data_IF_531377303530
#
_entry.id   IF_531377303530
#
_cell.length_a   1.000
_cell.length_b   1.000
_cell.length_c   1.000
_cell.angle_alpha   90.00
_cell.angle_beta   90.00
_cell.angle_gamma   90.00
#
_symmetry.space_group_name_H-M   'P 1'
#
loop_
_entity.id
_entity.type
_entity.pdbx_description
1 polymer ?
#
# COMPACT_ATOMS: atom_id res chain seq x y z
N UNK A 1 -2.59 18.44 -21.35
CA UNK A 1 -1.52 17.49 -20.59
C UNK A 1 -1.30 16.20 -21.54
N UNK A 2 -0.30 15.77 -22.49
CA UNK A 2 -0.41 14.84 -23.42
C UNK A 2 0.54 13.84 -23.27
N UNK A 3 0.31 12.42 -22.95
CA UNK A 3 0.79 11.39 -22.45
C UNK A 3 1.38 10.11 -24.19
N UNK A 4 2.10 9.73 -24.02
CA UNK A 4 2.88 8.87 -24.70
C UNK A 4 2.45 9.44 -26.39
N UNK A 5 2.77 10.36 -27.18
CA UNK A 5 3.05 10.79 -28.01
C UNK A 5 1.40 11.57 -28.98
N UNK A 6 0.60 11.48 -28.12
CA UNK A 6 -0.79 11.82 -27.59
C UNK A 6 -1.89 10.48 -27.65
N UNK A 7 -1.45 9.38 -27.56
CA UNK A 7 -2.13 8.08 -27.31
C UNK A 7 -3.22 8.47 -26.14
N UNK A 8 -2.65 9.07 -24.61
CA UNK A 8 -3.29 9.75 -23.66
C UNK A 8 -3.42 11.32 -23.92
N UNK A 9 -4.41 11.85 -23.49
CA UNK A 9 -4.81 13.13 -23.49
C UNK A 9 -5.39 13.42 -22.38
N UNK A 10 -5.19 14.90 -21.19
CA UNK A 10 -5.93 15.31 -20.01
C UNK A 10 -6.21 16.49 -20.17
N UNK A 11 -7.44 16.98 -19.94
CA UNK A 11 -7.63 18.38 -19.44
C UNK A 11 -7.43 18.77 -17.67
N UNK A 12 -6.96 19.46 -17.67
CA UNK A 12 -6.81 19.76 -16.10
C UNK A 12 -8.23 20.71 -15.83
N UNK A 13 -9.51 20.05 -15.31
CA UNK A 13 -10.36 20.66 -14.80
C UNK A 13 -10.50 21.43 -13.21
N UNK A 14 -9.95 21.13 -12.41
CA UNK A 14 -9.39 21.88 -11.26
C UNK A 14 -8.23 21.38 -10.62
N UNK A 15 -8.39 22.30 -9.45
CA UNK A 15 -7.25 22.47 -8.56
C UNK A 15 -7.49 21.85 -7.23
N UNK A 16 -7.20 20.37 -6.80
CA UNK A 16 -7.83 20.43 -5.56
C UNK A 16 -6.62 20.56 -4.62
N UNK A 17 -7.27 19.94 -3.33
CA UNK A 17 -6.19 20.56 -2.31
C UNK A 17 -5.06 19.74 -2.09
N UNK A 18 -3.77 19.81 -1.26
CA UNK A 18 -2.53 19.34 -1.18
C UNK A 18 -1.87 19.93 -2.61
N UNK A 19 -2.17 20.43 -4.01
CA UNK A 19 -1.49 20.43 -5.10
C UNK A 19 -1.87 19.82 -6.05
N UNK A 20 -2.77 18.83 -5.51
CA UNK A 20 -3.33 18.14 -6.82
C UNK A 20 -4.05 18.37 -7.65
N UNK A 21 -4.62 17.74 -8.83
CA UNK A 21 -5.32 18.07 -10.34
C UNK A 21 -6.13 17.10 -10.46
N UNK A 22 -7.43 17.46 -10.63
CA UNK A 22 -8.72 17.22 -10.86
C UNK A 22 -8.38 16.53 -12.93
N UNK A 23 -7.94 15.94 -13.27
CA UNK A 23 -8.01 15.78 -14.88
C UNK A 23 -8.73 14.91 -15.27
N UNK A 24 -9.66 15.24 -16.27
CA UNK A 24 -10.54 14.20 -17.59
C UNK A 24 -9.59 14.31 -18.61
N UNK A 25 -9.36 12.81 -18.81
CA UNK A 25 -8.75 11.77 -20.07
C UNK A 25 -9.74 11.70 -20.82
N UNK A 26 -8.60 11.96 -22.34
CA UNK A 26 -9.69 11.86 -23.62
C UNK A 26 -8.57 10.48 -24.47
N UNK A 27 -9.01 9.89 -24.82
CA UNK A 27 -8.96 8.64 -25.04
C UNK A 27 -9.20 7.50 -25.77
N UNK A 28 -8.93 6.53 -26.37
CA UNK A 28 -9.83 5.60 -27.47
C UNK A 28 -9.71 4.46 -27.53
N UNK A 29 -10.31 3.24 -26.95
CA UNK A 29 -10.20 1.75 -26.59
C UNK A 29 -10.65 2.01 -25.11
N UNK A 30 -9.67 0.84 -24.59
CA UNK A 30 -9.37 0.78 -22.92
C UNK A 30 -8.94 1.32 -22.15
N UNK A 31 -9.04 2.23 -21.27
CA UNK A 31 -8.32 2.97 -20.79
C UNK A 31 -7.07 2.43 -19.89
N UNK A 32 -7.50 0.90 -18.99
CA UNK A 32 -6.61 0.50 -18.67
C UNK A 32 -5.17 0.09 -19.14
N UNK A 33 -5.59 -0.84 -20.63
CA UNK A 33 -4.51 -0.67 -21.66
C UNK A 33 -3.61 0.14 -22.10
N UNK A 34 -4.15 1.01 -21.88
CA UNK A 34 -3.38 2.55 -22.35
C UNK A 34 -2.29 2.72 -21.11
N UNK A 35 -2.85 2.96 -20.04
CA UNK A 35 -2.06 2.77 -18.62
C UNK A 35 -0.89 2.13 -18.70
N UNK A 36 -1.43 0.69 -19.11
CA UNK A 36 -0.02 -0.33 -18.97
C UNK A 36 0.85 -0.14 -19.77
N UNK A 37 0.40 0.37 -21.23
CA UNK A 37 1.38 0.81 -22.52
C UNK A 37 2.30 2.59 -21.75
N UNK A 38 1.50 3.04 -20.88
CA UNK A 38 2.25 4.24 -20.76
C UNK A 38 3.13 4.45 -19.31
N UNK A 39 2.57 3.45 -18.44
CA UNK A 39 2.72 3.41 -16.95
C UNK A 39 4.28 3.01 -16.79
N UNK A 40 4.59 3.84 -15.85
CA UNK A 40 5.98 3.22 -15.33
C UNK A 40 5.53 3.31 -13.99
N UNK A 41 6.54 1.75 -13.20
CA UNK A 41 6.30 1.57 -12.17
C UNK A 41 6.35 2.91 -11.29
N UNK A 42 5.78 3.20 -10.24
CA UNK A 42 6.16 4.35 -9.46
C UNK A 42 7.10 4.29 -8.52
N UNK A 43 8.39 4.69 -8.48
CA UNK A 43 9.44 4.42 -7.59
C UNK A 43 9.94 5.97 -6.52
N UNK A 44 10.69 5.23 -4.92
CA UNK A 44 10.62 6.43 -4.35
C UNK A 44 11.64 7.19 -4.91
N UNK A 45 12.30 8.40 -5.12
CA UNK A 45 13.39 9.55 -5.22
C UNK A 45 14.17 9.32 -5.58
N UNK A 46 14.68 8.61 -4.50
CA UNK A 46 16.10 7.72 -4.34
C UNK A 46 16.63 6.59 -4.95
N UNK A 47 15.81 5.92 -5.82
CA UNK A 47 15.76 5.02 -6.89
C UNK A 47 15.60 5.80 -8.43
N UNK A 48 16.89 5.79 -9.00
CA UNK A 48 17.26 6.37 -9.73
C UNK A 48 16.96 5.92 -11.36
N UNK A 49 17.38 4.74 -11.19
CA UNK A 49 17.69 3.50 -12.00
C UNK A 49 16.19 3.16 -12.62
N UNK A 50 16.13 2.93 -14.12
CA UNK A 50 14.48 2.21 -14.67
C UNK A 50 14.85 0.77 -14.32
N UNK A 51 13.61 0.38 -13.52
CA UNK A 51 13.63 -1.35 -13.83
C UNK A 51 13.49 -1.34 -14.90
N UNK A 52 14.34 -3.06 -15.20
CA UNK A 52 14.23 -3.41 -15.97
C UNK A 52 13.25 -4.81 -16.76
N UNK A 53 12.18 -4.71 -15.19
CA UNK A 53 11.29 -5.79 -14.55
C UNK A 53 10.57 -5.06 -13.86
N UNK A 54 9.54 -4.44 -14.56
CA UNK A 54 8.20 -3.84 -13.22
C UNK A 54 7.72 -4.87 -11.87
N UNK A 55 7.59 -5.74 -12.04
CA UNK A 55 7.60 -6.90 -10.92
C UNK A 55 8.30 -6.31 -9.85
N UNK A 56 9.65 -6.22 -10.30
CA UNK A 56 10.70 -6.25 -8.83
C UNK A 56 10.37 -5.24 -8.18
N UNK A 57 9.71 -4.23 -8.33
CA UNK A 57 9.28 -3.29 -6.73
C UNK A 57 8.00 -3.85 -6.53
N UNK A 58 7.51 -5.22 -6.83
CA UNK A 58 6.17 -5.66 -5.84
C UNK A 58 6.67 -6.72 -4.98
N UNK A 59 5.28 -6.42 -4.15
CA UNK A 59 5.81 -8.06 -3.49
C UNK A 59 4.78 -9.35 -4.25
N UNK A 60 5.36 -10.19 -4.06
CA UNK A 60 5.15 -11.95 -4.33
C UNK A 60 3.78 -12.22 -4.09
N UNK A 61 3.26 -11.58 -3.25
CA UNK A 61 1.63 -12.12 -2.31
C UNK A 61 0.84 -10.40 -2.77
N UNK A 62 1.62 -9.59 -3.48
CA UNK A 62 0.01 -8.66 -3.99
C UNK A 62 -1.00 -8.60 -4.70
N UNK A 63 -1.75 -8.88 -4.31
CA UNK A 63 -3.18 -8.96 -4.96
C UNK A 63 -3.95 -8.24 -5.56
N UNK A 64 -4.46 -6.83 -4.56
CA UNK A 64 -5.44 -6.01 -4.58
C UNK A 64 -4.83 -4.79 -5.66
N UNK A 65 -4.77 -4.56 -6.33
CA UNK A 65 -4.38 -2.87 -7.16
C UNK A 65 -5.07 -1.66 -6.50
N UNK A 66 -4.51 -0.43 -6.61
CA UNK A 66 -4.79 0.36 -5.99
C UNK A 66 -4.07 1.29 -5.19
N UNK A 67 -2.30 1.23 -4.82
CA UNK A 67 -1.32 1.01 -4.35
C UNK A 67 -0.32 2.33 -5.10
N UNK A 68 -0.41 3.14 -4.65
CA UNK A 68 0.94 4.14 -5.34
C UNK A 68 2.36 3.49 -4.82
N UNK A 69 2.18 3.11 -3.63
CA UNK A 69 3.43 2.32 -3.01
C UNK A 69 3.69 1.01 -3.01
N UNK A 70 4.85 0.03 -3.06
CA UNK A 70 4.69 -0.90 -2.27
C UNK A 70 5.45 -1.31 -0.87
N UNK A 71 5.05 -2.55 -0.13
CA UNK A 71 5.68 -2.32 0.81
C UNK A 71 7.23 -2.67 0.95
N UNK A 72 7.64 -1.93 1.06
CA UNK A 72 9.43 -2.36 1.21
C UNK A 72 9.91 -3.81 1.76
N UNK A 73 9.61 -3.40 2.97
CA UNK A 73 10.13 -4.79 3.87
C UNK A 73 9.47 -6.05 3.23
N UNK A 74 8.31 -6.43 2.27
CA UNK A 74 8.16 -7.59 1.88
C UNK A 74 8.66 -7.85 0.80
N UNK A 75 9.46 -6.82 0.75
CA UNK A 75 10.13 -7.54 -1.10
C UNK A 75 11.57 -8.12 -0.85
N UNK A 76 11.80 -8.11 0.52
CA UNK A 76 12.38 -9.62 0.77
C UNK A 76 12.19 -11.13 0.94
N UNK A 77 10.76 -11.32 0.95
CA UNK A 77 10.66 -12.40 0.59
C UNK A 77 10.44 -12.75 -0.65
N UNK A 78 10.58 -13.81 -1.06
CA UNK A 78 10.48 -14.40 -2.18
C UNK A 78 9.41 -15.95 -1.59
N UNK A 79 8.34 -16.39 -2.86
CA UNK A 79 7.79 -17.75 -2.68
C UNK A 79 8.10 -18.23 -1.56
N UNK A 80 9.24 -18.78 -2.13
CA UNK A 80 9.89 -19.91 -1.68
C UNK A 80 10.50 -20.01 0.12
N UNK A 81 10.69 -19.00 0.08
CA UNK A 81 10.90 -18.33 1.84
C UNK A 81 9.77 -18.22 2.71
N UNK A 82 9.03 -17.72 1.81
CA UNK A 82 7.17 -18.04 2.24
C UNK A 82 6.86 -19.22 3.06
N UNK A 83 7.24 -20.49 1.86
CA UNK A 83 6.48 -21.60 1.87
C UNK A 83 7.22 -21.88 3.31
N UNK A 84 9.30 -22.03 3.76
CA UNK A 84 9.61 -22.54 4.22
C UNK A 84 9.19 -22.07 5.61
N UNK A 85 8.76 -20.86 5.76
CA UNK A 85 8.41 -20.17 7.27
C UNK A 85 7.05 -21.28 7.27
N UNK A 86 6.33 -20.93 5.84
CA UNK A 86 5.00 -21.82 6.66
C UNK A 86 5.29 -23.60 7.00
N UNK A 87 6.44 -24.06 6.22
CA UNK A 87 6.74 -25.31 6.43
C UNK A 87 7.33 -25.34 8.15
N UNK A 88 7.94 -24.41 8.65
CA UNK A 88 8.41 -24.30 9.97
C UNK A 88 7.17 -24.34 10.65
N UNK A 89 5.82 -24.29 10.49
CA UNK A 89 4.61 -24.26 11.24
C UNK A 89 4.01 -22.82 11.56
N UNK A 90 4.91 -21.87 11.20
CA UNK A 90 4.57 -20.75 11.22
C UNK A 90 3.01 -20.10 10.33
N UNK A 91 2.08 -19.74 10.59
CA UNK A 91 0.76 -18.90 9.90
C UNK A 91 1.16 -17.85 9.74
N UNK A 92 0.82 -17.93 7.79
CA UNK A 92 0.96 -16.07 7.09
C UNK A 92 -0.47 -15.72 7.02
N UNK A 93 -0.44 -14.65 7.63
CA UNK A 93 -1.83 -13.58 7.37
C UNK A 93 -1.61 -12.58 6.64
N UNK A 94 -2.51 -12.03 5.75
CA UNK A 94 -2.15 -10.76 4.92
C UNK A 94 -3.32 -9.71 4.72
N UNK A 95 -2.72 -8.53 5.32
CA UNK A 95 -4.01 -7.37 4.88
C UNK A 95 -3.28 -6.50 3.48
N UNK A 96 -4.64 -5.56 3.43
CA UNK A 96 -4.35 -4.64 2.60
C UNK A 96 -4.07 -2.94 2.96
N UNK A 97 -3.46 -2.46 2.55
CA UNK A 97 -3.46 -0.92 2.48
C UNK A 97 -2.69 -0.65 1.49
N UNK A 98 -4.26 0.58 0.98
CA UNK A 98 -3.75 1.44 0.13
C UNK A 98 -3.23 3.26 -0.31
N UNK A 99 -2.35 2.51 -0.11
CA UNK A 99 -0.94 3.64 0.16
C UNK A 99 -1.18 4.29 -0.76
N UNK A 100 -1.28 5.57 -0.30
CA UNK A 100 -1.36 7.47 -1.14
C UNK A 100 -0.16 7.72 -2.12
N UNK A 101 -0.24 8.44 -3.04
CA UNK A 101 1.03 9.31 -3.27
C UNK A 101 1.72 10.30 -2.44
N UNK A 102 0.63 10.32 -0.61
CA UNK A 102 1.64 11.19 -0.19
C UNK A 102 2.11 10.65 0.53
N UNK A 103 2.48 8.97 0.92
CA UNK A 103 3.67 8.67 1.32
C UNK A 103 5.12 8.85 0.70
N UNK A 104 5.63 9.89 -0.74
CA UNK A 104 6.77 10.56 -1.25
C UNK A 104 6.78 11.58 -0.89
N UNK A 105 6.03 12.10 -0.52
CA UNK A 105 6.22 13.66 0.31
C UNK A 105 7.05 13.70 1.51
N UNK A 106 8.42 14.56 2.18
CA UNK A 106 8.60 14.68 2.73
C UNK A 106 7.71 15.07 4.14
N UNK A 107 8.35 15.26 5.41
CA UNK A 107 7.37 15.33 6.58
C UNK A 107 8.30 16.64 6.41
N UNK A 108 7.14 17.56 6.77
CA UNK A 108 7.88 19.03 6.88
C UNK A 108 7.37 19.87 8.10
N UNK A 109 7.29 18.93 8.88
CA UNK A 109 7.04 19.96 10.36
C UNK A 109 8.36 19.58 11.23
N UNK A 110 8.47 20.00 11.98
CA UNK A 110 9.94 20.35 12.87
C UNK A 110 9.35 19.12 14.12
N UNK A 111 7.96 19.11 14.46
CA UNK A 111 7.34 18.34 15.77
C UNK A 111 6.23 17.40 14.92
N UNK A 112 6.77 16.31 15.05
CA UNK A 112 6.41 14.67 14.55
C UNK A 112 4.79 14.95 15.52
N UNK A 113 4.27 15.25 16.55
CA UNK A 113 2.77 15.02 16.81
C UNK A 113 1.81 16.06 15.49
N UNK A 114 2.72 17.18 14.84
CA UNK A 114 1.70 18.17 14.52
C UNK A 114 1.52 17.52 12.92
N UNK A 115 2.49 16.39 12.64
CA UNK A 115 2.09 15.60 11.17
C UNK A 115 0.67 15.12 11.12
N UNK A 116 0.11 15.73 10.37
CA UNK A 116 -0.95 15.03 9.87
C UNK A 116 -0.77 14.18 8.40
N UNK A 117 -0.76 12.57 8.98
CA UNK A 117 -0.69 11.86 7.95
C UNK A 117 -1.80 12.03 6.72
N UNK A 118 -1.78 11.68 6.01
CA UNK A 118 -2.69 10.90 4.54
C UNK A 118 -3.41 10.29 5.13
N UNK A 119 -5.14 10.33 5.00
CA UNK A 119 -5.96 8.94 5.21
C UNK A 119 -5.47 8.51 3.86
N UNK A 120 -5.44 6.72 4.31
CA UNK A 120 -5.10 5.13 3.67
C UNK A 120 -6.23 4.54 3.74
N UNK A 121 -7.28 3.75 2.84
CA UNK A 121 -7.81 2.67 2.98
C UNK A 121 -7.28 1.56 2.65
N UNK A 122 -8.04 0.78 4.03
CA UNK A 122 -7.37 -0.42 4.51
C UNK A 122 -8.54 -1.68 4.58
N UNK A 123 -8.20 -2.76 3.94
CA UNK A 123 -8.95 -3.93 4.51
C UNK A 123 -8.12 -4.68 5.33
N UNK A 124 -9.47 -5.93 6.08
CA UNK A 124 -8.43 -6.94 6.73
C UNK A 124 -9.88 -7.85 6.77
N UNK A 125 -9.46 -8.93 6.13
CA UNK A 125 -10.52 -10.33 5.79
C UNK A 125 -10.65 -11.04 7.08
N UNK A 126 -12.06 -11.56 6.91
CA UNK A 126 -12.66 -12.14 7.94
C UNK A 126 -11.98 -13.16 8.71
N UNK A 127 -11.31 -13.91 7.42
CA UNK A 127 -10.20 -15.56 7.92
C UNK A 127 -8.54 -14.88 8.50
N UNK A 128 -8.27 -13.87 7.84
CA UNK A 128 -6.96 -13.27 8.53
C UNK A 128 -7.03 -12.71 9.75
N UNK A 129 -8.41 -11.65 9.92
CA UNK A 129 -8.72 -11.55 11.48
C UNK A 129 -8.59 -12.63 12.37
N UNK A 130 -9.37 -13.42 12.24
CA UNK A 130 -9.60 -14.53 12.68
C UNK A 130 -8.14 -15.41 13.53
N UNK A 131 -7.71 -15.88 11.92
CA UNK A 131 -6.14 -15.85 12.30
C UNK A 131 -5.29 -15.77 13.65
N UNK A 132 -5.57 -14.05 13.10
CA UNK A 132 -4.88 -13.87 14.24
C UNK A 132 -5.13 -13.58 15.31
N UNK A 133 -6.28 -13.26 15.93
CA UNK A 133 -6.75 -13.14 17.09
C UNK A 133 -6.91 -14.64 17.30
N UNK A 134 -6.79 -15.69 16.85
CA UNK A 134 -6.91 -16.89 17.59
C UNK A 134 -5.38 -17.03 18.03
N UNK A 135 -4.40 -16.74 17.26
CA UNK A 135 -2.68 -16.85 17.28
C UNK A 135 -2.72 -16.11 18.81
N UNK A 136 -3.42 -15.05 18.60
CA UNK A 136 -3.21 -14.23 20.15
C UNK A 136 -3.39 -14.87 21.34
N UNK A 137 -5.06 -15.43 21.42
CA UNK A 137 -5.52 -16.05 22.20
C UNK A 137 -4.93 -17.43 22.47
N UNK A 138 -4.28 -18.24 21.78
CA UNK A 138 -3.97 -19.26 22.20
C UNK A 138 -2.02 -18.86 22.58
N UNK A 139 -1.61 -17.78 23.03
CA UNK A 139 -0.47 -17.31 23.09
C UNK A 139 0.63 -17.18 22.12
N UNK A 140 0.28 -17.56 21.44
CA UNK A 140 1.58 -17.29 20.23
C UNK A 140 2.16 -15.51 19.84
N UNK A 141 2.69 -15.71 19.58
CA UNK A 141 3.08 -14.06 18.49
C UNK A 141 2.77 -13.78 17.25
N UNK A 142 2.27 -12.45 17.08
CA UNK A 142 2.08 -11.69 16.16
C UNK A 142 2.73 -10.50 15.76
N UNK A 143 4.00 -10.89 14.72
CA UNK A 143 5.17 -10.20 13.83
C UNK A 143 4.54 -9.25 12.51
N UNK A 144 4.23 -8.47 12.53
CA UNK A 144 3.98 -7.45 11.95
C UNK A 144 5.05 -7.00 10.74
N UNK A 145 5.28 -7.37 9.65
CA UNK A 145 6.14 -7.07 8.43
C UNK A 145 5.91 -5.84 7.42
N UNK A 146 6.91 -4.86 8.26
CA UNK A 146 6.38 -3.61 7.69
C UNK A 146 5.91 -2.49 8.17
N UNK A 147 5.63 -1.27 8.18
CA UNK A 147 4.62 -0.25 8.60
C UNK A 147 3.44 -0.48 8.21
N UNK A 148 3.88 -0.86 6.86
CA UNK A 148 2.17 -1.08 6.13
C UNK A 148 1.19 -2.36 7.05
N UNK A 149 1.54 -3.09 7.10
CA UNK A 149 1.18 -4.12 8.13
C UNK A 149 0.71 -3.35 9.84
N UNK A 150 1.42 -2.53 10.22
CA UNK A 150 1.49 -2.10 11.47
C UNK A 150 0.38 -1.11 11.53
N UNK A 151 0.36 0.09 10.33
CA UNK A 151 -0.88 0.41 10.37
C UNK A 151 -1.67 0.20 9.92
N UNK A 152 -2.47 -1.16 9.61
CA UNK A 152 -3.24 -1.85 9.06
C UNK A 152 -4.15 -2.54 10.42
N UNK A 153 -2.44 -3.02 11.38
CA UNK A 153 -3.14 -3.61 12.55
C UNK A 153 -3.80 -2.99 13.80
N UNK A 154 -3.21 -1.79 13.61
CA UNK A 154 -3.31 -0.63 14.61
C UNK A 154 -4.60 -0.30 14.64
N UNK A 155 -5.44 0.18 13.64
CA UNK A 155 -6.07 0.56 12.89
C UNK A 155 -7.79 0.03 12.89
N UNK A 156 -7.59 -1.36 12.51
CA UNK A 156 -8.21 -2.49 12.85
C UNK A 156 -8.78 -3.00 13.89
N UNK A 157 -7.59 -2.86 14.89
CA UNK A 157 -7.51 -3.39 16.29
C UNK A 157 -8.13 -2.52 17.37
N UNK A 158 -9.66 -3.05 18.35
CA UNK A 158 -10.14 -2.80 19.11
C UNK A 158 -9.76 -2.20 20.64
N UNK A 159 -10.30 -1.22 21.24
CA UNK A 159 -9.66 -0.91 23.09
C UNK A 159 -9.72 -2.44 23.44
N UNK A 160 -10.15 -3.55 23.13
CA UNK A 160 -10.14 -4.51 24.00
C UNK A 160 -8.76 -5.70 23.37
N UNK A 161 -7.75 -5.13 21.90
CA UNK A 161 -6.89 -5.58 21.26
C UNK A 161 -6.85 -6.77 20.41
N UNK A 162 -8.78 -6.71 20.21
CA UNK A 162 -9.51 -7.41 18.72
C UNK A 162 -9.22 -6.77 17.75
N UNK A 163 -8.25 -7.43 16.52
CA UNK A 163 -8.60 -7.40 15.45
C UNK A 163 -9.93 -7.99 14.69
N UNK A 164 -10.52 -6.23 14.26
CA UNK A 164 -11.67 -6.51 13.52
C UNK A 164 -11.51 -6.30 12.06
N UNK A 165 -12.42 -7.60 11.39
CA UNK A 165 -12.58 -7.79 9.99
C UNK A 165 -13.27 -6.79 9.32
N UNK A 166 -13.22 -5.80 8.00
CA UNK A 166 -13.66 -5.12 7.48
C UNK A 166 -12.70 -4.36 6.47
N UNK A 167 -13.20 -3.05 6.48
CA UNK A 167 -12.58 -2.28 5.48
C UNK A 167 -12.99 -0.70 6.45
N UNK A 168 -11.49 0.58 6.08
CA UNK A 168 -11.90 1.79 6.70
C UNK A 168 -10.70 2.44 6.20
N UNK A 169 -10.37 3.78 6.49
CA UNK A 169 -9.33 4.97 6.40
C UNK A 169 -8.72 5.05 7.72
N UNK A 170 -7.71 4.75 7.53
CA UNK A 170 -6.43 5.25 8.62
C UNK A 170 -5.76 6.41 8.49
N UNK A 171 -5.54 7.43 9.64
CA UNK A 171 -4.97 8.62 9.34
C UNK A 171 -3.78 8.49 10.33
N UNK A 172 -3.90 7.29 11.03
CA UNK A 172 -2.83 7.04 12.25
C UNK A 172 -1.20 7.41 11.47
N UNK A 173 -0.56 7.76 12.36
CA UNK A 173 0.99 8.08 12.24
C UNK A 173 2.16 7.22 13.11
N UNK A 174 2.57 6.00 12.51
CA UNK A 174 3.40 4.96 13.08
C UNK A 174 4.88 5.84 13.17
N UNK A 175 5.45 6.67 14.64
CA UNK A 175 6.83 6.79 14.61
C UNK A 175 7.84 6.05 15.82
N UNK A 176 8.88 6.38 15.87
CA UNK A 176 9.38 5.92 17.23
C UNK A 176 9.38 6.21 18.74
#
# INVERSE_FOLDING_TARGET
ICFGDGLLKGTVIDVVEEGNRLIQFHYDGIFEEILDQLGEMPLPPYITHKLKDKNRYQTVYAKNDGSAAAPTAGLHFTRELLKQVEDMGVKIAHVTLHVGLGTFRPVKVDDVEQHHMHSEFYMVEEDQAKLINDTKKNGGRVISVGTTSCRTLESATDENGILQAGSGWTEIFIYP
#
